data_IF_261016267495
#
_entry.id   IF_261016267495
#
_cell.length_a   1.000
_cell.length_b   1.000
_cell.length_c   1.000
_cell.angle_alpha   90.00
_cell.angle_beta   90.00
_cell.angle_gamma   90.00
#
_symmetry.space_group_name_H-M   'P 1'
#
loop_
_entity.id
_entity.type
_entity.pdbx_description
1 polymer ?
#
# COMPACT_ATOMS: atom_id res chain seq x y z
N UNK A 1 -8.38 -27.18 0.06
CA UNK A 1 -8.71 -25.66 -0.05
C UNK A 1 -9.54 -25.55 1.90
N UNK A 2 -8.85 -24.59 2.51
CA UNK A 2 -9.79 -24.59 3.83
C UNK A 2 -9.55 -23.04 4.60
N UNK A 3 -10.64 -22.58 4.40
CA UNK A 3 -10.94 -21.55 4.41
C UNK A 3 -10.45 -20.37 5.06
N UNK A 4 -10.77 -21.12 6.48
CA UNK A 4 -10.04 -20.62 7.83
C UNK A 4 -8.58 -20.62 7.88
N UNK A 5 -8.05 -21.28 7.36
CA UNK A 5 -6.58 -21.80 7.42
C UNK A 5 -6.05 -20.60 6.58
N UNK A 6 -6.59 -20.13 5.00
CA UNK A 6 -6.45 -19.08 4.10
C UNK A 6 -6.41 -17.59 4.69
N UNK A 7 -7.68 -17.26 5.65
CA UNK A 7 -7.52 -16.37 6.14
C UNK A 7 -6.81 -15.79 7.55
N UNK A 8 -6.77 -17.07 8.10
CA UNK A 8 -5.43 -16.98 9.26
C UNK A 8 -4.29 -16.69 8.59
N UNK A 9 -3.50 -17.13 7.53
CA UNK A 9 -2.70 -16.89 6.94
C UNK A 9 -2.64 -15.51 6.18
N UNK A 10 -3.53 -14.99 5.72
CA UNK A 10 -3.54 -13.25 5.43
C UNK A 10 -3.51 -12.74 6.26
N UNK A 11 -3.91 -12.57 7.71
CA UNK A 11 -4.07 -11.73 8.60
C UNK A 11 -2.93 -12.16 9.37
N UNK A 12 -2.19 -12.92 9.61
CA UNK A 12 -0.99 -13.42 10.66
C UNK A 12 0.56 -12.92 9.70
N UNK A 13 0.24 -13.43 8.72
CA UNK A 13 1.82 -12.47 7.67
C UNK A 13 1.59 -11.56 7.65
N UNK A 14 2.47 -10.59 8.20
CA UNK A 14 3.46 -9.65 7.85
C UNK A 14 4.15 -9.07 6.90
N UNK A 15 3.83 -9.39 5.82
CA UNK A 15 4.32 -8.87 4.57
C UNK A 15 3.85 -8.01 3.62
N UNK A 16 4.53 -7.04 2.95
CA UNK A 16 3.99 -6.13 1.97
C UNK A 16 2.95 -6.83 0.80
N UNK A 17 3.29 -7.90 0.75
CA UNK A 17 2.01 -8.73 -0.03
C UNK A 17 1.85 -10.14 0.32
N UNK A 18 0.88 -10.52 0.69
CA UNK A 18 0.64 -11.79 1.26
C UNK A 18 -0.93 -12.55 0.10
N UNK A 19 -0.50 -13.53 -0.52
CA UNK A 19 -1.42 -14.32 -1.36
C UNK A 19 -1.99 -15.91 -0.92
N UNK A 20 -3.08 -16.01 -1.14
CA UNK A 20 -3.43 -16.80 -1.38
C UNK A 20 -3.69 -17.95 -2.83
N UNK A 21 -3.50 -19.07 -2.75
CA UNK A 21 -3.76 -19.80 -4.17
C UNK A 21 -3.29 -19.05 -5.56
N UNK A 22 -2.17 -17.81 -5.36
CA UNK A 22 -1.33 -17.47 -6.24
C UNK A 22 0.40 -17.26 -6.44
N UNK A 23 0.40 -16.96 -7.34
CA UNK A 23 2.16 -17.16 -7.40
C UNK A 23 2.75 -15.64 -6.96
N UNK A 24 3.93 -15.99 -5.69
CA UNK A 24 4.51 -14.13 -5.06
C UNK A 24 4.93 -13.71 -6.28
N UNK A 25 5.08 -13.86 -7.79
CA UNK A 25 5.75 -13.24 -8.91
C UNK A 25 4.78 -12.37 -9.44
N UNK A 26 3.32 -12.38 -8.92
CA UNK A 26 2.27 -10.73 -9.21
C UNK A 26 2.84 -9.80 -7.86
N UNK A 27 3.98 -10.06 -7.46
CA UNK A 27 4.29 -8.67 -7.04
C UNK A 27 4.80 -7.87 -7.46
N UNK A 28 4.26 -6.81 -8.30
CA UNK A 28 4.84 -6.24 -9.44
C UNK A 28 4.03 -4.81 -9.98
N UNK A 29 3.87 -3.69 -9.92
CA UNK A 29 3.38 -2.99 -9.84
C UNK A 29 2.71 -2.45 -11.62
N UNK A 30 2.62 -3.44 -12.79
CA UNK A 30 2.17 -3.59 -14.02
C UNK A 30 0.93 -4.83 -13.24
N UNK A 31 1.68 -5.69 -12.31
CA UNK A 31 0.06 -6.95 -11.85
C UNK A 31 -0.32 -6.45 -11.58
N UNK A 32 -0.13 -5.39 -10.23
CA UNK A 32 -1.23 -4.53 -9.59
C UNK A 32 -2.43 -3.05 -10.07
N UNK A 33 -1.74 -2.86 -11.27
CA UNK A 33 -2.64 -1.91 -12.16
C UNK A 33 -2.05 -0.34 -11.88
N UNK A 34 -0.86 -0.25 -11.51
CA UNK A 34 -0.50 0.81 -11.60
C UNK A 34 0.68 1.63 -12.56
N UNK A 35 0.34 0.33 -13.49
CA UNK A 35 1.07 1.37 -14.80
C UNK A 35 2.37 1.15 -14.41
N UNK A 36 3.43 1.68 -13.63
CA UNK A 36 4.78 1.41 -13.68
C UNK A 36 4.81 1.73 -12.34
N UNK A 37 6.54 0.58 -11.53
CA UNK A 37 6.66 0.73 -10.26
C UNK A 37 8.09 1.56 -10.63
N UNK A 38 8.57 2.20 -9.48
CA UNK A 38 10.11 2.43 -9.19
C UNK A 38 10.62 1.28 -8.17
N UNK A 39 10.23 0.28 -7.46
CA UNK A 39 10.52 -0.76 -7.23
C UNK A 39 9.60 -1.22 -6.17
N UNK A 40 9.89 -2.18 -5.12
CA UNK A 40 8.35 -2.56 -3.98
C UNK A 40 9.76 -2.09 -2.57
N UNK A 41 8.67 -1.65 -1.63
CA UNK A 41 8.73 -1.61 -0.63
C UNK A 41 8.83 -2.42 0.59
N UNK A 42 9.41 -3.02 1.29
CA UNK A 42 9.67 -3.76 2.05
C UNK A 42 8.61 -3.03 3.92
N UNK A 43 9.20 -1.77 4.05
CA UNK A 43 9.19 -0.68 4.97
C UNK A 43 7.59 -0.60 5.31
N UNK A 44 7.46 -0.48 6.88
CA UNK A 44 5.92 0.14 7.38
C UNK A 44 5.93 0.92 6.95
N UNK A 45 6.37 2.34 7.38
CA UNK A 45 6.10 3.73 6.87
C UNK A 45 5.96 3.96 5.37
N UNK A 46 5.19 5.42 5.54
CA UNK A 46 5.00 6.01 3.95
C UNK A 46 4.40 5.13 2.78
N UNK A 47 5.41 4.12 1.91
CA UNK A 47 4.69 3.02 1.09
C UNK A 47 5.45 1.60 1.26
N UNK A 48 4.48 0.94 1.10
CA UNK A 48 4.52 -0.75 1.38
C UNK A 48 3.85 -1.61 0.12
N UNK A 49 4.82 -2.02 -0.68
CA UNK A 49 4.74 -3.49 -1.73
C UNK A 49 5.21 -2.19 -2.89
N UNK A 50 4.63 -2.42 -3.93
CA UNK A 50 4.74 -1.75 -5.41
C UNK A 50 4.80 -0.46 -5.14
N UNK A 51 6.01 0.61 -5.53
CA UNK A 51 5.68 1.57 -5.05
C UNK A 51 5.45 2.44 -6.36
N UNK A 52 4.71 3.34 -6.88
CA UNK A 52 4.05 3.75 -7.56
C UNK A 52 3.93 5.26 -7.89
N UNK A 53 3.37 6.18 -9.08
CA UNK A 53 3.05 7.62 -8.62
C UNK A 53 2.58 8.18 -7.75
N UNK A 54 1.59 7.67 -7.12
CA UNK A 54 1.08 8.11 -6.14
C UNK A 54 1.85 7.88 -4.73
N UNK A 55 2.51 7.01 -4.32
CA UNK A 55 3.53 6.68 -3.46
C UNK A 55 4.62 7.79 -3.48
N UNK A 56 4.96 8.22 -4.87
CA UNK A 56 6.18 9.51 -4.87
C UNK A 56 5.68 10.36 -3.93
N UNK A 57 4.37 10.81 -3.48
CA UNK A 57 3.39 12.30 -3.15
C UNK A 57 3.45 12.72 -1.72
N UNK A 58 3.47 13.78 -1.42
CA UNK A 58 2.57 13.84 0.11
C UNK A 58 1.72 14.80 0.10
N UNK A 59 0.94 14.95 1.47
CA UNK A 59 0.11 15.73 1.15
C UNK A 59 0.33 17.13 1.98
N UNK A 60 -0.51 18.05 1.98
CA UNK A 60 -0.22 19.22 2.56
C UNK A 60 -1.75 19.93 2.86
N UNK A 61 -1.82 20.59 3.85
CA UNK A 61 -3.54 21.25 4.24
C UNK A 61 -3.39 22.04 3.46
N UNK A 62 -4.51 22.81 2.67
CA UNK A 62 -4.90 23.81 2.00
C UNK A 62 -5.74 24.74 3.46
N UNK A 63 -5.66 25.41 3.74
CA UNK A 63 -6.35 26.32 4.58
C UNK A 63 -6.87 28.00 4.26
N UNK A 64 -7.89 28.09 3.85
CA UNK A 64 -8.52 29.25 3.27
C UNK A 64 -9.00 30.02 4.24
N UNK A 65 -8.91 31.33 4.94
CA UNK A 65 -9.11 32.05 6.26
C UNK A 65 -9.98 33.46 5.75
N UNK A 66 -10.56 34.03 6.88
CA UNK A 66 -11.43 34.91 6.52
C UNK A 66 -11.42 35.73 8.36
N UNK A 67 -10.46 35.62 8.51
CA UNK A 67 -10.41 36.02 9.80
C UNK A 67 -10.76 35.55 11.70
N UNK A 68 -10.14 34.13 10.76
CA UNK A 68 -10.07 33.14 12.20
C UNK A 68 -9.02 33.34 13.22
N UNK A 69 -9.59 33.79 14.61
CA UNK A 69 -8.68 33.66 15.45
C UNK A 69 -8.77 32.69 16.78
N UNK A 70 -7.65 31.76 16.59
CA UNK A 70 -7.31 31.01 17.97
C UNK A 70 -7.51 31.47 19.26
N UNK A 71 -8.36 30.88 19.86
CA UNK A 71 -8.36 31.56 21.45
C UNK A 71 -7.40 30.37 22.08
#
# INVERSE_FOLDING_TARGET
>A
ENYDAVMRFLNEVDAACVYANASTRFTDGSQFGMGAELGISTQKMHARGPIGLKELTSYKWIIFGSGQIRS
#
